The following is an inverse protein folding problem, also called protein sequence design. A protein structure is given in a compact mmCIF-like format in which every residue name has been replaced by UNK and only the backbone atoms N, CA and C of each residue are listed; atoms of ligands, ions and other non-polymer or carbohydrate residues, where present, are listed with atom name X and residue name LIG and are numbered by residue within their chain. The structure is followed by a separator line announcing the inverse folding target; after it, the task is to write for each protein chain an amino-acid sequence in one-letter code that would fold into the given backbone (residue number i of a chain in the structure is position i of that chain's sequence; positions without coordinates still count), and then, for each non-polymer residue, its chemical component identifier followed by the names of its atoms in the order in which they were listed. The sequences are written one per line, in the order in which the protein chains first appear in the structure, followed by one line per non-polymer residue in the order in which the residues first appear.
data_IF_462371485868
#
_entry.id   IF_462371485868
#
_cell.length_a   1.000
_cell.length_b   1.000
_cell.length_c   1.000
_cell.angle_alpha   90.00
_cell.angle_beta   90.00
_cell.angle_gamma   90.00
#
_symmetry.space_group_name_H-M   'P 1'
#
loop_
_entity.id
_entity.type
_entity.pdbx_description
1 polymer ?
#
# COMPACT_ATOMS: atom_id res chain seq x y z
N UNK A 1 -5.68 85.20 6.36
CA UNK A 1 -6.84 84.09 6.71
C UNK A 1 -7.89 83.26 5.76
N UNK A 2 -6.86 81.97 5.57
CA UNK A 2 -7.36 81.37 4.14
C UNK A 2 -8.76 81.36 3.87
N UNK A 3 -9.78 81.21 2.83
CA UNK A 3 -10.73 80.77 2.82
C UNK A 3 -11.27 79.62 2.98
N UNK A 4 -12.38 79.40 3.35
CA UNK A 4 -12.88 77.70 3.30
C UNK A 4 -12.54 76.98 2.18
N UNK A 5 -12.61 77.99 1.02
CA UNK A 5 -12.60 77.47 -0.24
C UNK A 5 -11.23 77.04 -0.74
N UNK A 6 -10.39 77.43 0.29
CA UNK A 6 -8.92 77.30 0.01
C UNK A 6 -8.24 75.59 0.69
N UNK A 7 -9.39 75.96 1.65
CA UNK A 7 -8.54 74.66 2.50
C UNK A 7 -9.42 72.95 1.79
N UNK A 8 -10.75 73.38 1.01
CA UNK A 8 -11.34 72.44 0.28
C UNK A 8 -10.84 71.79 -1.27
N UNK A 9 -9.86 72.77 -1.48
CA UNK A 9 -9.22 72.60 -3.03
C UNK A 9 -7.70 71.88 -2.30
N UNK A 10 -6.87 72.73 -1.05
CA UNK A 10 -6.16 71.62 -0.71
C UNK A 10 -6.73 70.09 -0.04
N UNK A 11 -7.11 69.78 0.37
CA UNK A 11 -7.99 69.02 0.78
C UNK A 11 -7.87 68.14 0.33
N UNK A 12 -8.63 68.14 -1.38
CA UNK A 12 -8.86 67.69 -2.45
C UNK A 12 -7.55 66.80 -3.56
N UNK A 13 -6.34 67.63 -3.02
CA UNK A 13 -4.93 67.21 -3.95
C UNK A 13 -4.35 66.09 -2.91
N UNK A 14 -4.91 66.34 -1.91
CA UNK A 14 -3.86 65.07 -0.88
C UNK A 14 -4.55 63.86 -0.97
N UNK A 15 -5.84 63.87 -0.99
CA UNK A 15 -6.63 62.74 -0.93
C UNK A 15 -6.41 61.87 -2.17
N UNK A 16 -5.84 62.58 -3.44
CA UNK A 16 -5.50 61.92 -4.93
C UNK A 16 -4.26 61.19 -4.63
N UNK A 17 -2.77 61.19 -4.19
CA UNK A 17 -1.71 60.69 -3.95
C UNK A 17 -1.73 59.36 -3.18
N UNK A 18 -2.70 58.50 -2.68
CA UNK A 18 -2.55 57.64 -2.18
C UNK A 18 -3.60 56.63 -2.70
N UNK A 19 -3.77 56.59 -3.84
CA UNK A 19 -3.86 55.15 -4.45
C UNK A 19 -2.74 54.49 -4.98
N UNK A 20 -1.95 54.53 -4.48
CA UNK A 20 -0.59 53.47 -4.69
C UNK A 20 -1.03 52.34 -4.96
N UNK A 21 -1.59 51.99 -6.12
CA UNK A 21 -1.39 50.23 -6.10
C UNK A 21 -0.26 49.45 -5.50
N UNK A 22 -1.51 48.91 -4.42
CA UNK A 22 -0.90 47.80 -3.95
C UNK A 22 -1.18 46.60 -4.95
N UNK A 23 0.12 46.41 -5.03
CA UNK A 23 -0.33 45.02 -6.02
C UNK A 23 -0.73 43.99 -4.88
N UNK A 24 -1.91 42.97 -5.23
CA UNK A 24 -2.33 42.70 -4.62
C UNK A 24 -1.33 41.50 -4.73
N UNK A 25 -0.34 41.20 -3.81
CA UNK A 25 0.30 39.80 -4.04
C UNK A 25 -0.44 38.89 -3.76
N UNK A 26 -1.38 38.16 -4.92
CA UNK A 26 -1.25 36.77 -4.92
C UNK A 26 -0.33 36.68 -4.47
N UNK A 27 -0.23 36.25 -2.91
CA UNK A 27 0.01 34.63 -2.90
C UNK A 27 -0.06 33.66 -2.88
N UNK A 28 0.61 33.04 -4.46
CA UNK A 28 -0.29 31.95 -5.42
C UNK A 28 0.40 31.44 -3.74
N UNK A 29 -0.25 30.38 -3.00
CA UNK A 29 0.20 29.55 -1.83
C UNK A 29 1.12 28.44 -2.51
N UNK A 30 2.49 28.64 -2.17
CA UNK A 30 3.13 27.51 -2.90
C UNK A 30 2.18 25.97 -2.05
N UNK A 31 1.88 25.68 -3.15
CA UNK A 31 0.96 23.84 -2.77
C UNK A 31 1.78 23.68 -2.04
N UNK A 32 1.67 23.61 -0.27
CA UNK A 32 2.84 22.47 0.22
C UNK A 32 2.72 21.11 -0.30
N UNK A 33 4.05 20.66 -0.34
CA UNK A 33 4.19 19.49 -0.59
C UNK A 33 3.70 18.17 0.29
N UNK A 34 2.55 17.31 -0.29
CA UNK A 34 1.76 16.43 -0.20
C UNK A 34 2.54 15.46 0.60
N UNK A 35 2.92 14.62 1.51
CA UNK A 35 3.42 13.59 2.16
C UNK A 35 2.49 12.77 1.95
N UNK A 36 2.33 11.07 1.92
CA UNK A 36 2.22 10.40 1.99
C UNK A 36 3.06 8.88 2.52
N UNK A 37 3.06 8.25 3.61
CA UNK A 37 3.75 7.48 4.13
C UNK A 37 2.89 6.15 4.06
N UNK A 38 3.59 4.80 3.67
CA UNK A 38 2.92 3.55 3.30
C UNK A 38 3.67 2.68 4.27
N UNK A 39 3.07 2.25 4.93
CA UNK A 39 3.52 0.95 5.93
C UNK A 39 2.98 -0.53 4.87
N UNK A 40 3.72 -1.50 5.18
CA UNK A 40 3.14 -2.76 4.90
C UNK A 40 3.87 -3.84 5.14
N UNK A 41 3.00 -4.93 5.40
CA UNK A 41 3.91 -6.44 6.03
C UNK A 41 2.95 -7.27 4.82
N UNK A 42 3.60 -8.30 4.94
CA UNK A 42 3.90 -9.78 3.99
C UNK A 42 4.22 -11.10 4.76
N UNK A 43 3.55 -11.78 4.21
CA UNK A 43 3.91 -13.07 4.84
C UNK A 43 4.10 -13.23 6.15
N UNK A 44 2.84 -12.65 6.80
CA UNK A 44 2.84 -12.92 8.62
C UNK A 44 3.04 -13.90 9.04
N UNK A 45 2.36 -15.07 8.22
CA UNK A 45 2.10 -16.56 8.47
C UNK A 45 2.09 -16.67 10.20
N UNK A 46 0.08 -16.13 10.20
CA UNK A 46 -0.65 -16.41 11.45
C UNK A 46 0.45 -16.40 12.96
N UNK A 47 1.60 -15.46 12.33
CA UNK A 47 2.41 -15.14 13.62
C UNK A 47 2.36 -13.87 14.77
N UNK A 48 1.33 -14.41 15.44
CA UNK A 48 0.39 -13.14 16.62
C UNK A 48 1.41 -13.59 17.68
N UNK A 49 2.13 -14.12 17.99
CA UNK A 49 3.02 -13.56 19.30
C UNK A 49 4.51 -13.73 18.50
N UNK A 50 5.08 -12.92 19.55
CA UNK A 50 6.88 -13.11 19.10
C UNK A 50 7.22 -14.22 19.64
N UNK A 51 8.59 -14.36 18.58
CA UNK A 51 8.90 -15.67 18.80
C UNK A 51 9.60 -15.81 20.08
N UNK A 52 9.37 -16.93 20.81
CA UNK A 52 9.72 -17.81 21.87
C UNK A 52 11.18 -17.66 22.14
N UNK A 53 11.89 -17.75 21.08
CA UNK A 53 13.28 -18.30 21.29
C UNK A 53 13.46 -17.71 20.05
N UNK A 54 15.04 -18.56 19.65
CA UNK A 54 16.16 -18.71 18.49
C UNK A 54 16.67 -17.29 17.84
N UNK A 55 16.94 -16.72 17.21
CA UNK A 55 17.87 -15.50 15.94
C UNK A 55 16.63 -14.57 16.47
N UNK A 56 15.41 -15.16 16.32
CA UNK A 56 14.68 -14.14 16.31
C UNK A 56 13.89 -13.86 17.65
N UNK A 57 14.41 -14.34 18.71
CA UNK A 57 14.03 -14.16 20.20
C UNK A 57 13.52 -13.07 20.70
N UNK A 58 11.89 -13.07 20.84
CA UNK A 58 10.61 -11.37 21.13
C UNK A 58 10.69 -10.64 20.06
N UNK A 59 11.34 -11.00 18.77
CA UNK A 59 10.61 -10.22 17.52
C UNK A 59 9.32 -10.76 16.82
N UNK A 60 8.72 -9.61 16.25
CA UNK A 60 7.18 -9.83 15.59
C UNK A 60 6.37 -9.86 16.52
N UNK A 61 4.98 -10.33 16.42
CA UNK A 61 3.95 -10.14 17.32
C UNK A 61 2.87 -9.49 17.24
N UNK A 62 2.34 -9.62 17.20
CA UNK A 62 0.38 -8.45 16.71
C UNK A 62 0.90 -7.12 17.52
N UNK A 63 0.61 -7.15 19.07
CA UNK A 63 0.75 -6.59 20.11
C UNK A 63 2.12 -5.39 19.59
N UNK A 64 2.80 -6.09 19.25
CA UNK A 64 3.91 -4.70 19.04
C UNK A 64 4.19 -3.89 17.88
N UNK A 65 3.33 -4.64 16.69
CA UNK A 65 3.13 -4.23 15.36
C UNK A 65 1.93 -3.57 15.40
N UNK A 66 1.06 -3.42 16.48
CA UNK A 66 -0.12 -2.68 16.32
C UNK A 66 0.32 -1.46 17.43
N UNK A 67 0.99 -1.37 18.14
CA UNK A 67 1.59 -0.15 18.77
C UNK A 67 2.87 0.64 18.05
N UNK A 68 3.88 -0.29 17.13
CA UNK A 68 4.21 0.47 16.16
C UNK A 68 3.89 1.42 15.14
N UNK A 69 2.34 0.76 14.68
CA UNK A 69 1.80 1.49 13.79
C UNK A 69 1.17 3.01 14.20
N UNK A 70 0.34 2.61 15.44
CA UNK A 70 -0.32 3.61 16.35
C UNK A 70 0.70 4.73 16.42
N UNK A 71 2.09 4.04 17.01
CA UNK A 71 3.00 5.60 17.10
C UNK A 71 3.61 5.83 15.73
N UNK A 72 3.77 5.77 14.96
CA UNK A 72 3.28 6.37 13.21
C UNK A 72 2.68 7.12 13.12
N UNK A 73 1.10 6.47 13.03
CA UNK A 73 -0.16 7.28 13.08
C UNK A 73 -0.19 8.12 13.42
N UNK A 74 0.04 8.38 14.78
CA UNK A 74 0.52 9.65 15.76
C UNK A 74 1.36 10.69 15.10
N UNK A 75 2.36 10.35 14.78
CA UNK A 75 3.45 11.32 14.16
C UNK A 75 3.24 11.61 12.61
N UNK A 76 2.52 10.95 11.69
CA UNK A 76 2.42 11.49 10.47
C UNK A 76 1.18 11.35 10.39
N UNK A 77 0.70 12.40 8.88
CA UNK A 77 -1.22 12.85 8.93
C UNK A 77 -1.43 11.66 7.86
N UNK A 78 -0.60 11.08 6.65
CA UNK A 78 -1.25 10.41 5.76
C UNK A 78 -0.74 9.25 5.40
N UNK A 79 -1.09 8.06 6.78
CA UNK A 79 -0.63 6.67 6.58
C UNK A 79 -1.41 5.92 5.69
N UNK A 80 -1.05 4.94 4.89
CA UNK A 80 -1.44 3.52 4.25
C UNK A 80 -0.91 2.34 5.39
N UNK A 81 -1.40 1.61 5.51
CA UNK A 81 -1.07 0.40 6.02
C UNK A 81 -1.90 -0.92 4.86
N UNK A 82 -1.01 -1.95 4.36
CA UNK A 82 -0.99 -2.61 2.78
C UNK A 82 -0.74 -3.66 3.99
N UNK A 83 -1.33 -4.81 2.85
CA UNK A 83 -0.53 -6.43 3.22
C UNK A 83 -0.54 -7.02 2.04
N UNK A 84 0.45 -7.50 1.69
CA UNK A 84 0.86 -8.33 0.72
C UNK A 84 0.76 -10.20 0.65
N UNK A 85 -0.35 -10.28 1.32
CA UNK A 85 -0.55 -12.04 1.45
C UNK A 85 -0.19 -13.05 2.37
N UNK A 86 0.01 -14.40 2.48
CA UNK A 86 0.14 -15.30 3.04
C UNK A 86 -0.03 -14.52 4.88
N UNK A 87 -1.12 -14.34 4.84
CA UNK A 87 -1.62 -14.19 5.92
C UNK A 87 -1.60 -15.29 7.63
N UNK A 88 -2.31 -16.18 6.80
CA UNK A 88 -2.09 -17.49 6.95
C UNK A 88 -1.16 -18.77 7.06
N UNK A 89 -1.70 -19.44 7.74
CA UNK A 89 -0.78 -20.61 7.97
C UNK A 89 0.43 -20.22 8.42
N UNK A 90 1.37 -21.56 9.67
CA UNK A 90 2.41 -21.15 9.97
C UNK A 90 2.68 -21.03 11.62
N UNK A 91 1.47 -20.88 12.50
CA UNK A 91 1.37 -21.51 13.92
C UNK A 91 0.19 -21.97 14.24
N UNK A 92 0.24 -22.40 15.61
CA UNK A 92 -0.65 -23.42 16.46
C UNK A 92 -2.52 -22.63 15.60
N UNK A 93 -2.58 -21.20 16.02
CA UNK A 93 -3.47 -20.42 15.91
C UNK A 93 -4.37 -20.79 14.62
N UNK A 94 -3.44 -20.43 13.80
CA UNK A 94 -4.48 -21.10 12.02
C UNK A 94 -4.99 -22.54 12.01
N UNK A 95 -4.16 -23.16 12.78
CA UNK A 95 -4.58 -24.30 12.79
C UNK A 95 -5.89 -25.34 13.62
N UNK A 96 -6.00 -23.88 14.47
CA UNK A 96 -7.28 -24.04 15.84
C UNK A 96 -8.33 -23.35 15.36
N UNK A 97 -8.20 -21.86 14.70
CA UNK A 97 -8.83 -21.03 14.12
C UNK A 97 -8.92 -20.37 13.01
N UNK A 98 -8.34 -21.50 11.88
CA UNK A 98 -8.42 -21.36 10.44
C UNK A 98 -8.29 -19.51 10.36
N UNK A 99 -7.81 -18.97 10.69
CA UNK A 99 -7.52 -17.37 10.31
C UNK A 99 -8.53 -16.43 10.87
N UNK A 100 -9.33 -16.53 11.71
CA UNK A 100 -10.16 -15.80 12.94
C UNK A 100 -9.41 -14.69 13.62
N UNK A 101 -8.34 -15.12 14.38
CA UNK A 101 -7.65 -14.04 14.78
C UNK A 101 -7.01 -13.19 14.12
N UNK A 102 -5.97 -13.94 13.26
CA UNK A 102 -5.58 -12.82 11.94
C UNK A 102 -6.36 -11.99 11.42
N UNK A 103 -7.56 -12.09 10.52
CA UNK A 103 -7.88 -11.41 9.85
C UNK A 103 -9.20 -10.48 11.59
N UNK A 104 -9.37 -10.41 12.42
CA UNK A 104 -9.31 -9.88 13.66
C UNK A 104 -9.10 -8.82 13.94
N UNK A 105 -7.34 -9.62 14.17
CA UNK A 105 -6.04 -8.36 14.54
C UNK A 105 -5.63 -7.63 13.62
N UNK A 106 -5.84 -8.10 12.02
CA UNK A 106 -5.42 -6.58 10.95
C UNK A 106 -6.98 -5.92 10.87
N UNK A 107 -7.80 -6.41 10.90
CA UNK A 107 -9.13 -4.97 11.09
C UNK A 107 -8.98 -4.28 12.19
N UNK A 108 -8.15 -4.78 13.71
CA UNK A 108 -8.32 -3.70 14.81
C UNK A 108 -6.94 -2.73 14.32
N UNK A 109 -6.06 -3.29 13.60
CA UNK A 109 -4.67 -2.72 13.31
C UNK A 109 -5.05 -1.50 11.98
N UNK A 110 -6.02 -1.62 11.60
CA UNK A 110 -6.85 -1.00 10.44
C UNK A 110 -6.00 -0.95 9.50
N UNK A 111 -5.67 -2.18 8.87
CA UNK A 111 -4.89 -2.36 7.44
C UNK A 111 -6.28 -1.69 6.40
N UNK A 112 -5.81 -0.89 5.38
CA UNK A 112 -6.71 -0.33 4.28
C UNK A 112 -6.47 -1.15 3.49
N UNK A 113 -6.30 -1.75 2.84
CA UNK A 113 -6.22 -3.23 1.74
C UNK A 113 -5.11 -4.56 2.61
N UNK A 114 -5.30 -5.69 1.49
CA UNK A 114 -4.70 -6.62 1.47
C UNK A 114 -4.17 -7.37 -0.15
N UNK A 115 -4.00 -8.43 0.09
CA UNK A 115 -4.17 -9.52 -1.17
C UNK A 115 -4.08 -10.44 -0.59
N UNK A 116 -3.75 -11.76 -1.40
CA UNK A 116 -3.55 -13.33 -1.33
C UNK A 116 -2.90 -13.82 -1.14
N UNK A 117 -2.27 -14.60 -0.81
CA UNK A 117 -1.22 -15.44 -1.30
C UNK A 117 -1.86 -16.67 -1.21
N UNK A 118 -0.41 -17.67 -1.46
CA UNK A 118 -0.89 -19.45 -1.60
C UNK A 118 -1.15 -19.79 -0.39
N UNK A 119 -0.79 -19.60 1.04
CA UNK A 119 -0.90 -20.29 2.22
C UNK A 119 -2.34 -19.61 2.43
N UNK A 120 -2.62 -18.47 2.05
CA UNK A 120 -3.92 -18.27 2.46
C UNK A 120 -5.69 -19.02 2.23
N UNK A 121 -4.97 -20.28 0.85
CA UNK A 121 -6.09 -21.55 0.66
C UNK A 121 -5.75 -22.52 1.37
N UNK A 122 -4.40 -22.22 2.70
CA UNK A 122 -4.63 -23.53 3.44
C UNK A 122 -5.24 -24.54 3.88
N UNK A 123 -6.44 -23.35 4.55
CA UNK A 123 -7.89 -24.09 5.26
C UNK A 123 -8.75 -24.19 3.73
N UNK A 124 -8.85 -24.02 2.76
CA UNK A 124 -9.76 -24.12 1.42
C UNK A 124 -10.29 -22.31 1.19
N UNK A 125 -11.00 -22.48 -0.08
CA UNK A 125 -11.62 -21.53 -0.36
C UNK A 125 -12.83 -20.81 0.51
N UNK A 126 -13.78 -21.90 0.74
CA UNK A 126 -14.77 -21.76 1.76
C UNK A 126 -14.29 -21.23 2.92
N UNK A 127 -12.92 -21.78 3.55
CA UNK A 127 -12.84 -20.49 4.43
C UNK A 127 -12.00 -19.63 4.09
N UNK A 128 -11.43 -19.41 3.57
CA UNK A 128 -11.33 -18.27 3.16
C UNK A 128 -11.88 -17.05 3.19
N UNK A 129 -13.06 -17.64 2.20
CA UNK A 129 -14.27 -16.22 1.44
C UNK A 129 -14.90 -16.32 3.02
N UNK A 130 -15.06 -17.29 4.11
CA UNK A 130 -15.78 -17.41 5.40
C UNK A 130 -15.03 -16.22 6.21
N UNK A 131 -13.65 -16.29 6.65
CA UNK A 131 -12.78 -15.91 7.85
C UNK A 131 -13.04 -13.85 6.70
N UNK A 132 -12.88 -14.32 5.87
CA UNK A 132 -12.91 -12.54 5.08
C UNK A 132 -14.16 -12.01 5.17
N UNK A 133 -15.22 -12.45 5.20
CA UNK A 133 -16.39 -11.84 4.93
C UNK A 133 -16.97 -11.64 6.27
N UNK A 134 -16.48 -12.69 7.59
CA UNK A 134 -17.10 -12.48 8.81
C UNK A 134 -16.20 -11.31 9.54
N UNK A 135 -14.36 -11.45 9.46
CA UNK A 135 -14.24 -10.41 10.37
C UNK A 135 -12.97 -9.49 9.88
N UNK A 136 -12.83 -9.50 8.47
CA UNK A 136 -12.12 -8.20 7.60
C UNK A 136 -12.76 -7.00 7.11
N UNK A 137 -12.73 -5.92 7.99
CA UNK A 137 -13.27 -4.79 7.61
C UNK A 137 -12.55 -3.98 6.73
N UNK A 138 -11.10 -4.62 5.97
CA UNK A 138 -10.55 -3.91 5.13
C UNK A 138 -10.99 -4.86 3.49
N UNK A 139 -10.70 -4.30 2.37
CA UNK A 139 -10.86 -5.48 0.69
C UNK A 139 -10.03 -6.10 0.78
N UNK A 140 -9.84 -6.93 0.03
CA UNK A 140 -8.74 -8.36 -0.56
C UNK A 140 -9.17 -7.60 -1.91
N UNK A 141 -7.60 -7.23 -2.70
CA UNK A 141 -7.15 -6.61 -3.98
C UNK A 141 -6.75 -7.87 -4.60
N UNK A 142 -7.17 -8.02 -5.73
CA UNK A 142 -6.07 -9.80 -6.33
C UNK A 142 -7.27 -9.05 -8.04
N UNK A 143 -6.02 -9.26 -9.14
CA UNK A 143 -6.53 -8.92 -10.46
C UNK A 143 -6.73 -10.13 -11.52
N UNK A 144 -5.37 -10.99 -10.80
CA UNK A 144 -5.25 -12.27 -11.57
C UNK A 144 -5.76 -13.33 -11.49
N UNK A 145 -6.80 -13.81 -10.55
CA UNK A 145 -7.36 -14.56 -9.86
C UNK A 145 -8.66 -14.37 -10.46
N UNK A 146 -9.43 -15.52 -11.25
CA UNK A 146 -10.88 -15.06 -11.30
C UNK A 146 -11.80 -16.54 -10.77
N UNK A 147 -12.36 -16.23 -10.04
CA UNK A 147 -13.27 -16.94 -8.81
C UNK A 147 -14.60 -17.35 -9.38
N UNK A 148 -14.91 -16.76 -10.51
CA UNK A 148 -16.14 -17.19 -10.93
C UNK A 148 -16.87 -18.32 -10.74
N UNK A 149 -18.23 -18.33 -9.89
CA UNK A 149 -18.90 -19.65 -9.63
C UNK A 149 -17.96 -20.29 -7.82
N UNK A 150 -17.14 -19.50 -7.66
CA UNK A 150 -16.49 -20.39 -6.24
C UNK A 150 -16.53 -19.47 -5.15
N UNK A 151 -16.74 -20.06 -3.53
CA UNK A 151 -16.98 -18.57 -2.89
C UNK A 151 -16.32 -16.98 -2.35
N UNK A 152 -15.17 -17.15 -3.35
CA UNK A 152 -14.51 -15.92 -3.35
C UNK A 152 -15.04 -14.62 -4.27
N UNK A 153 -16.23 -15.39 -5.13
CA UNK A 153 -16.38 -14.53 -6.45
C UNK A 153 -17.09 -13.00 -5.60
N UNK A 154 -17.25 -13.30 -4.61
CA UNK A 154 -18.19 -11.60 -3.96
C UNK A 154 -17.14 -10.87 -2.47
N UNK A 155 -16.03 -11.52 -2.41
CA UNK A 155 -15.22 -11.23 -1.39
C UNK A 155 -13.97 -10.67 -1.67
N UNK A 156 -13.68 -10.47 -2.83
CA UNK A 156 -12.60 -9.59 -3.41
C UNK A 156 -12.66 -8.59 -4.32
N UNK A 157 -11.73 -7.59 -4.83
CA UNK A 157 -11.90 -6.30 -6.14
C UNK A 157 -10.82 -6.87 -6.49
N UNK A 158 -10.39 -6.13 -7.90
CA UNK A 158 -9.43 -5.76 -8.81
C UNK A 158 -8.76 -5.17 -8.30
N UNK A 159 -9.47 -3.33 -7.80
CA UNK A 159 -8.39 -2.77 -6.99
C UNK A 159 -8.99 -1.86 -6.25
N UNK A 160 -8.50 -1.24 -5.49
CA UNK A 160 -9.18 0.32 -4.84
C UNK A 160 -8.83 1.34 -4.87
N UNK A 161 -9.43 2.63 -4.99
CA UNK A 161 -9.20 3.49 -5.04
C UNK A 161 -9.24 4.43 -3.46
N UNK A 162 -8.30 4.81 -3.06
CA UNK A 162 -8.40 5.66 -1.30
C UNK A 162 -7.41 7.12 -1.78
N UNK A 163 -8.33 8.11 -1.08
CA UNK A 163 -8.15 9.48 -1.22
C UNK A 163 -7.68 9.23 0.05
N UNK A 164 -6.44 10.22 -0.02
CA UNK A 164 -5.87 10.43 1.43
C UNK A 164 -4.83 11.90 1.46
N UNK A 165 -4.80 12.76 2.43
CA UNK A 165 -4.00 14.11 1.99
C UNK A 165 -3.90 14.59 0.95
N UNK A 166 -4.97 14.54 0.14
CA UNK A 166 -5.46 14.88 -1.14
C UNK A 166 -5.19 14.47 -1.90
N UNK A 167 -4.04 13.26 -2.28
CA UNK A 167 -3.79 12.25 -3.34
C UNK A 167 -4.62 11.50 -3.43
N UNK A 168 -4.71 10.95 -4.58
CA UNK A 168 -5.62 9.36 -4.90
C UNK A 168 -5.01 8.58 -5.13
N UNK A 169 -4.69 7.48 -4.48
CA UNK A 169 -4.07 5.98 -4.42
C UNK A 169 -4.75 5.11 -5.09
N UNK A 170 -4.28 4.49 -6.17
CA UNK A 170 -4.70 3.26 -6.79
C UNK A 170 -3.70 2.10 -6.24
N UNK A 171 -4.59 1.13 -5.65
CA UNK A 171 -4.31 -0.10 -5.37
C UNK A 171 -4.89 -1.32 -6.02
N UNK A 172 -4.05 -1.86 -6.44
CA UNK A 172 -4.01 -3.46 -7.18
C UNK A 172 -3.43 -4.48 -6.79
N UNK A 173 -3.34 -6.09 -6.90
CA UNK A 173 -2.86 -7.12 -6.44
C UNK A 173 -2.76 -8.29 -7.57
N UNK A 174 -1.69 -8.99 -7.03
CA UNK A 174 -1.53 -10.11 -7.84
C UNK A 174 -0.64 -11.15 -7.39
N UNK A 175 -1.68 -12.29 -7.35
CA UNK A 175 -1.14 -13.78 -6.54
C UNK A 175 -0.30 -14.36 -7.48
N UNK A 176 0.89 -15.51 -7.14
CA UNK A 176 0.78 -16.67 -7.52
C UNK A 176 0.40 -17.51 -8.07
N UNK A 177 0.67 -18.42 -9.40
CA UNK A 177 -0.06 -19.59 -9.91
C UNK A 177 0.06 -20.78 -8.90
N UNK A 178 -1.25 -21.18 -8.42
CA UNK A 178 -1.63 -22.05 -7.23
C UNK A 178 -1.14 -23.87 -7.86
N UNK A 179 -1.13 -23.61 -8.99
CA UNK A 179 -0.94 -25.01 -9.46
C UNK A 179 0.99 -25.92 -9.39
N UNK A 180 0.47 -26.92 -8.36
CA UNK A 180 1.61 -27.19 -7.85
C UNK A 180 2.63 -26.36 -6.23
N UNK A 181 1.46 -25.78 -5.99
CA UNK A 181 1.49 -25.07 -4.61
C UNK A 181 0.97 -25.29 -3.75
N UNK A 182 -0.51 -25.48 -4.10
CA UNK A 182 -1.17 -25.49 -3.35
C UNK A 182 -2.60 -26.73 -3.92
N UNK A 183 -3.35 -27.32 -3.05
CA UNK A 183 -3.63 -28.50 -3.21
C UNK A 183 -4.89 -28.15 -4.38
N UNK A 184 -5.37 -28.84 -5.30
CA UNK A 184 -6.08 -28.42 -5.94
C UNK A 184 -7.69 -27.96 -5.71
N UNK A 185 -8.08 -29.13 -4.94
CA UNK A 185 -9.39 -29.24 -3.39
C UNK A 185 -9.12 -28.01 -2.85
N UNK A 186 -8.34 -27.19 -2.88
CA UNK A 186 -8.34 -26.15 -2.01
C UNK A 186 -8.40 -24.31 -2.07
N UNK A 187 -7.99 -24.85 -3.74
CA UNK A 187 -8.61 -22.98 -4.32
C UNK A 187 -9.81 -23.32 -5.45
N UNK A 188 -10.27 -24.66 -5.71
CA UNK A 188 -11.71 -25.07 -6.11
C UNK A 188 -11.48 -24.99 -7.82
N UNK A 189 -12.21 -24.06 -8.35
CA UNK A 189 -12.02 -24.24 -9.96
C UNK A 189 -11.61 -22.58 -10.21
N UNK A 190 -10.57 -22.20 -8.88
CA UNK A 190 -10.20 -20.54 -9.06
C UNK A 190 -9.04 -20.70 -10.20
N UNK A 191 -9.22 -19.80 -11.49
CA UNK A 191 -8.38 -19.88 -12.77
C UNK A 191 -7.06 -18.62 -12.66
N UNK A 192 -6.20 -18.74 -12.81
CA UNK A 192 -4.77 -18.00 -13.16
C UNK A 192 -4.92 -17.62 -14.65
N UNK A 193 -4.76 -16.10 -14.13
CA UNK A 193 -4.62 -15.26 -15.15
C UNK A 193 -2.93 -14.44 -14.82
N UNK A 194 -2.85 -14.40 -16.36
CA UNK A 194 -1.16 -13.69 -16.65
C UNK A 194 -1.18 -12.30 -15.77
N UNK A 195 -0.46 -12.48 -14.51
CA UNK A 195 -0.22 -11.17 -14.03
C UNK A 195 0.29 -9.65 -14.21
N UNK A 196 0.93 -9.95 -14.83
CA UNK A 196 1.61 -9.09 -16.07
C UNK A 196 -0.22 -8.19 -16.62
N UNK A 197 -0.26 -8.70 -17.51
CA UNK A 197 -1.63 -8.27 -18.68
C UNK A 197 -2.53 -7.68 -17.55
N UNK A 198 -3.27 -8.53 -16.56
CA UNK A 198 -4.52 -8.10 -15.37
C UNK A 198 -3.64 -6.50 -14.41
N UNK A 199 -2.14 -6.89 -14.06
CA UNK A 199 -2.04 -5.77 -13.38
C UNK A 199 -1.69 -4.40 -14.20
N UNK A 200 -1.00 -4.49 -15.31
CA UNK A 200 -1.15 -3.33 -16.35
C UNK A 200 -2.37 -2.87 -16.66
N UNK A 201 -3.20 -4.00 -17.35
CA UNK A 201 -4.81 -3.32 -17.36
C UNK A 201 -5.10 -2.92 -16.31
N UNK A 202 -5.46 -2.92 -15.21
CA UNK A 202 -6.09 -2.31 -14.16
C UNK A 202 -5.23 -1.14 -13.47
N UNK A 203 -4.22 -0.71 -13.65
CA UNK A 203 -3.12 0.03 -13.41
C UNK A 203 -3.38 1.15 -14.32
N UNK A 204 -3.51 0.84 -15.87
CA UNK A 204 -4.11 1.33 -17.15
C UNK A 204 -5.03 2.14 -16.65
N UNK A 205 -6.49 1.73 -16.29
CA UNK A 205 -8.05 1.90 -15.63
C UNK A 205 -7.41 3.12 -14.35
N UNK A 206 -6.95 2.65 -13.65
CA UNK A 206 -6.95 3.48 -12.72
C UNK A 206 -5.77 5.13 -12.87
N UNK A 207 -4.55 4.88 -13.55
CA UNK A 207 -3.88 5.83 -14.40
C UNK A 207 -5.25 6.67 -14.99
N UNK A 208 -5.67 6.19 -16.02
CA UNK A 208 -6.12 7.02 -16.99
C UNK A 208 -7.84 7.13 -16.74
N UNK A 209 -8.82 6.76 -16.38
CA UNK A 209 -9.94 6.93 -15.51
C UNK A 209 -10.32 7.27 -14.49
N UNK A 210 -9.49 7.02 -13.44
CA UNK A 210 -9.61 7.34 -11.67
C UNK A 210 -8.25 8.39 -11.77
N UNK A 211 -7.47 8.73 -12.67
CA UNK A 211 -6.80 10.15 -12.12
C UNK A 211 -5.71 9.65 -11.20
N UNK A 212 -5.32 8.35 -10.87
CA UNK A 212 -4.82 8.39 -9.91
C UNK A 212 -3.52 8.88 -9.78
N UNK A 213 -2.86 9.62 -8.49
CA UNK A 213 -1.73 9.96 -8.61
C UNK A 213 -0.29 9.17 -8.14
N UNK A 214 -0.67 7.92 -7.94
CA UNK A 214 0.18 6.76 -7.70
C UNK A 214 -0.38 5.45 -7.92
N UNK A 215 -0.28 4.94 -8.35
CA UNK A 215 -0.80 2.99 -8.08
C UNK A 215 0.41 2.20 -7.42
N UNK A 216 -0.72 1.50 -6.73
CA UNK A 216 0.39 0.56 -5.78
C UNK A 216 -0.15 -1.29 -6.08
N UNK A 217 0.97 -2.21 -6.62
CA UNK A 217 0.38 -3.19 -6.92
C UNK A 217 1.37 -3.97 -5.23
N UNK A 218 0.08 -4.84 -4.75
CA UNK A 218 0.23 -6.07 -3.86
C UNK A 218 0.55 -7.33 -4.24
N UNK A 219 1.72 -7.76 -4.74
CA UNK A 219 2.19 -8.77 -5.22
C UNK A 219 2.61 -9.89 -3.83
N UNK A 220 1.70 -11.07 -4.85
CA UNK A 220 2.26 -12.24 -4.04
C UNK A 220 3.24 -13.48 -5.16
N UNK A 221 3.76 -12.77 -5.94
CA UNK A 221 4.52 -13.40 -6.72
C UNK A 221 6.16 -13.89 -6.80
N UNK A 222 6.58 -13.00 -5.35
CA UNK A 222 8.19 -13.35 -5.16
C UNK A 222 8.91 -12.68 -5.93
N UNK A 223 9.94 -12.28 -5.36
CA UNK A 223 11.25 -11.17 -5.65
C UNK A 223 11.55 -11.52 -6.79
N UNK A 224 12.84 -12.47 -7.15
CA UNK A 224 12.88 -13.19 -8.80
C UNK A 224 13.55 -14.60 -8.67
N UNK A 225 12.96 -15.27 -9.75
CA UNK A 225 13.98 -16.63 -9.76
C UNK A 225 14.67 -16.79 -11.08
N UNK A 226 15.74 -17.77 -10.54
CA UNK A 226 16.37 -18.21 -11.41
C UNK A 226 16.45 -18.80 -12.54
N UNK A 227 15.23 -19.23 -13.03
CA UNK A 227 14.31 -19.01 -13.98
C UNK A 227 13.66 -18.23 -15.10
N UNK A 228 12.78 -18.16 -15.51
CA UNK A 228 12.01 -17.32 -16.36
C UNK A 228 10.62 -17.05 -15.72
N UNK A 229 10.40 -17.89 -14.83
CA UNK A 229 8.74 -17.72 -13.70
C UNK A 229 8.59 -16.24 -13.47
N UNK A 230 7.32 -15.95 -13.84
CA UNK A 230 6.78 -14.51 -13.40
C UNK A 230 7.17 -14.45 -12.06
N UNK A 231 7.65 -13.07 -11.54
CA UNK A 231 8.16 -12.60 -10.41
C UNK A 231 7.62 -10.81 -10.44
N UNK A 232 8.18 -10.39 -9.39
CA UNK A 232 8.33 -8.84 -9.37
C UNK A 232 9.04 -7.66 -10.20
N UNK A 233 10.33 -9.05 -9.81
CA UNK A 233 11.35 -8.55 -10.98
C UNK A 233 10.95 -8.13 -12.53
N UNK A 234 9.74 -9.26 -12.92
CA UNK A 234 9.85 -9.61 -14.46
C UNK A 234 8.57 -8.34 -14.58
N UNK A 235 7.61 -8.51 -13.40
CA UNK A 235 6.42 -7.63 -13.08
C UNK A 235 6.39 -6.15 -13.28
N UNK A 236 7.45 -5.38 -12.69
CA UNK A 236 8.55 -4.21 -12.59
C UNK A 236 8.31 -3.69 -14.09
N UNK A 237 9.25 -4.59 -14.51
CA UNK A 237 10.08 -4.24 -16.31
C UNK A 237 8.79 -4.23 -17.22
N UNK A 238 7.84 -5.44 -16.94
CA UNK A 238 7.47 -5.65 -17.98
C UNK A 238 5.63 -4.68 -18.09
N UNK A 239 5.78 -4.50 -16.99
CA UNK A 239 4.34 -3.63 -16.01
C UNK A 239 4.27 -2.07 -17.06
N UNK A 240 3.00 -1.53 -16.95
CA UNK A 240 3.04 -0.10 -17.23
C UNK A 240 1.41 0.55 -16.14
N UNK A 241 2.36 1.47 -15.65
CA UNK A 241 1.86 2.69 -14.77
C UNK A 241 1.53 2.30 -13.04
N UNK A 242 2.52 0.97 -13.01
CA UNK A 242 2.63 0.77 -11.71
C UNK A 242 3.89 1.89 -10.60
N UNK A 243 3.73 2.41 -9.64
CA UNK A 243 4.46 2.93 -9.01
C UNK A 243 5.55 2.46 -8.38
N UNK A 244 4.71 1.76 -7.32
CA UNK A 244 5.20 0.81 -6.09
C UNK A 244 4.63 -0.56 -5.99
N UNK A 245 5.38 -2.00 -6.18
CA UNK A 245 5.06 -3.12 -5.51
C UNK A 245 5.96 -3.62 -3.78
N UNK A 246 4.51 -3.98 -3.60
CA UNK A 246 4.85 -4.34 -2.42
C UNK A 246 4.90 -5.94 -2.60
N UNK A 247 6.23 -6.57 -2.11
CA UNK A 247 6.54 -7.80 -2.49
C UNK A 247 6.46 -8.97 -1.42
N UNK A 248 5.96 -9.98 -1.56
CA UNK A 248 5.91 -11.01 -1.16
C UNK A 248 6.03 -12.52 -1.45
N UNK A 249 6.40 -14.00 -0.63
CA UNK A 249 5.95 -15.05 -1.08
C UNK A 249 7.94 -15.56 -1.21
N UNK A 250 8.58 -15.06 -1.65
CA UNK A 250 10.15 -15.41 -1.26
C UNK A 250 11.03 -14.77 0.62
N UNK A 251 10.05 -13.88 1.33
CA UNK A 251 10.62 -14.08 2.31
C UNK A 251 11.91 -13.31 2.63
N UNK A 252 12.04 -12.30 1.71
CA UNK A 252 13.51 -11.72 1.58
C UNK A 252 13.29 -9.99 2.84
N UNK A 253 14.20 -10.56 3.15
CA UNK A 253 14.72 -9.28 3.86
C UNK A 253 15.48 -8.17 2.67
N UNK A 254 15.07 -7.33 2.21
CA UNK A 254 15.76 -6.10 1.64
C UNK A 254 15.94 -5.26 2.44
N UNK A 255 17.31 -5.13 2.45
CA UNK A 255 18.03 -3.79 3.03
C UNK A 255 17.33 -2.15 2.97
N UNK A 256 17.45 -2.26 1.47
CA UNK A 256 17.10 -1.12 0.88
C UNK A 256 15.56 -1.43 -0.62
N UNK A 257 14.71 -0.97 -0.71
CA UNK A 257 13.84 -0.75 -1.88
C UNK A 257 14.90 -0.85 -3.19
N UNK A 258 14.26 -1.79 -3.91
CA UNK A 258 15.02 -2.06 -5.26
C UNK A 258 13.73 -0.64 -6.38
N UNK A 259 14.82 -0.78 -6.90
CA UNK A 259 14.14 0.14 -8.55
C UNK A 259 14.75 -0.78 -9.52
N UNK A 260 13.22 -0.37 -10.32
CA UNK A 260 13.37 -1.48 -12.03
C UNK A 260 12.85 -0.08 -13.16
N UNK A 261 13.28 -0.31 -14.35
CA UNK A 261 12.61 0.75 -15.38
C UNK A 261 11.50 -0.08 -15.93
N UNK A 262 10.12 0.03 -16.12
CA UNK A 262 9.37 -0.40 -16.88
C UNK A 262 9.13 -0.50 -17.81
N UNK A 263 8.27 -0.91 -18.62
CA UNK A 263 8.20 -0.77 -20.49
C UNK A 263 7.73 0.38 -20.98
N UNK A 264 7.30 1.45 -20.32
CA UNK A 264 7.84 2.71 -20.68
C UNK A 264 8.55 3.60 -20.28
N UNK A 265 10.03 2.74 -19.57
CA UNK A 265 10.80 3.85 -18.89
C UNK A 265 10.84 4.15 -17.34
N UNK A 266 9.63 4.66 -16.72
CA UNK A 266 9.06 4.71 -15.63
C UNK A 266 9.80 4.14 -14.38
N UNK A 267 9.62 4.90 -13.22
CA UNK A 267 10.66 4.00 -12.02
C UNK A 267 9.95 3.48 -11.48
N UNK A 268 9.58 2.15 -10.96
CA UNK A 268 8.84 1.19 -10.15
C UNK A 268 9.97 0.97 -9.00
N UNK A 269 9.30 1.34 -8.03
CA UNK A 269 9.96 -0.03 -6.46
C UNK A 269 9.78 -0.75 -6.41
N UNK A 270 10.23 -1.33 -6.02
CA UNK A 270 9.58 -2.87 -5.43
C UNK A 270 10.20 -3.15 -4.02
N UNK A 271 9.35 -3.72 -2.60
CA UNK A 271 9.81 -3.46 -1.52
C UNK A 271 9.38 -4.90 -0.73
N UNK A 272 10.22 -5.56 0.01
CA UNK A 272 9.79 -7.02 0.65
C UNK A 272 10.04 -6.99 1.48
N UNK A 273 9.62 -6.69 2.84
CA UNK A 273 10.31 -7.28 5.03
C UNK A 273 10.29 -8.19 5.32
N UNK A 274 10.58 -9.19 4.68
CA UNK A 274 11.07 -10.47 5.11
C UNK A 274 9.52 -11.28 5.66
N UNK A 275 9.19 -12.08 6.38
CA UNK A 275 8.47 -12.77 7.00
C UNK A 275 8.07 -12.60 8.82
N UNK A 276 6.89 -13.23 8.97
CA UNK A 276 6.28 -13.51 10.24
C UNK A 276 6.28 -12.39 11.04
N UNK A 277 5.95 -10.84 10.10
CA UNK A 277 5.93 -9.85 10.77
C UNK A 277 6.89 -9.46 11.94
N UNK A 278 8.40 -10.13 11.56
CA UNK A 278 9.19 -9.33 12.01
C UNK A 278 10.09 -8.03 11.90
N UNK A 279 9.66 -7.54 10.64
CA UNK A 279 9.57 -5.99 10.10
C UNK A 279 8.46 -5.51 9.72
N UNK A 280 7.97 -4.77 10.03
CA UNK A 280 6.98 -3.45 9.24
C UNK A 280 7.93 -2.36 8.32
N UNK A 281 7.54 -2.70 7.08
CA UNK A 281 7.60 -1.93 5.65
C UNK A 281 7.36 -0.49 6.37
N UNK A 282 8.28 0.69 5.90
CA UNK A 282 7.94 2.09 5.97
C UNK A 282 8.42 2.44 4.86
N UNK A 283 7.68 3.18 3.68
CA UNK A 283 7.70 4.41 2.54
C UNK A 283 7.02 5.47 2.80
N UNK A 284 7.88 6.73 2.84
CA UNK A 284 7.30 7.87 2.58
C UNK A 284 7.67 8.46 1.52
N UNK A 285 6.60 8.85 0.58
CA UNK A 285 6.51 9.51 -0.29
C UNK A 285 6.39 11.27 -0.64
N UNK A 286 7.16 11.68 -1.11
CA UNK A 286 6.85 13.23 -1.40
C UNK A 286 5.92 13.66 -2.62
N UNK A 287 4.77 14.34 -2.96
CA UNK A 287 4.78 14.75 -3.72
C UNK A 287 4.51 15.99 -3.88
N UNK A 288 5.72 16.33 -5.35
CA UNK A 288 5.94 18.27 -5.25
C UNK A 288 4.74 18.31 -6.04
N UNK A 289 5.05 20.11 -6.99
CA UNK A 289 4.29 20.68 -8.08
C UNK A 289 4.19 19.79 -8.73
N UNK A 290 3.14 19.63 -9.62
CA UNK A 290 3.18 18.61 -10.74
C UNK A 290 2.88 17.25 -10.50
N UNK A 291 2.87 17.05 -9.61
CA UNK A 291 2.43 15.35 -9.41
C UNK A 291 3.63 14.47 -9.41
N UNK A 292 5.09 15.13 -9.56
CA UNK A 292 6.40 14.69 -9.41
C UNK A 292 6.38 13.87 -8.17
N UNK A 293 6.62 12.35 -7.63
CA UNK A 293 6.61 11.94 -6.42
C UNK A 293 7.67 11.30 -6.49
N UNK A 294 8.60 11.36 -5.27
CA UNK A 294 9.72 10.80 -4.82
C UNK A 294 9.61 9.95 -3.60
N UNK A 295 10.66 8.77 -3.65
CA UNK A 295 10.72 8.16 -2.61
C UNK A 295 11.93 9.03 -1.71
N UNK A 296 11.14 9.36 -0.66
CA UNK A 296 12.22 10.23 0.33
C UNK A 296 12.68 9.64 1.52
N UNK A 297 12.17 8.28 1.97
CA UNK A 297 12.47 7.93 2.96
C UNK A 297 12.09 6.47 2.74
N UNK A 298 12.99 5.44 3.32
CA UNK A 298 12.39 3.98 3.36
C UNK A 298 13.47 3.51 4.56
N UNK A 299 12.51 2.88 5.77
CA UNK A 299 12.85 1.69 6.65
C UNK A 299 12.67 0.67 7.30
N UNK A 300 13.07 -0.32 6.82
CA UNK A 300 12.35 -1.71 7.25
C UNK A 300 13.15 -1.88 9.22
N UNK A 301 11.05 -1.68 10.15
CA UNK A 301 11.67 -1.21 10.98
C UNK A 301 11.05 -2.57 12.02
N UNK A 302 12.63 -2.96 12.54
CA UNK A 302 12.11 -4.25 13.56
C UNK A 302 10.95 -3.99 14.86
N UNK A 303 10.29 -5.14 14.65
CA UNK A 303 8.83 -5.38 15.50
C UNK A 303 9.48 -6.16 16.77
N UNK A 304 8.85 -5.72 17.79
CA UNK A 304 9.35 -6.36 19.21
C UNK A 304 10.54 -5.67 19.68
N UNK A 305 11.22 -6.59 21.10
CA UNK A 305 12.15 -6.47 21.46
C UNK A 305 13.54 -6.04 20.65
N UNK A 306 13.78 -5.04 20.27
CA UNK A 306 15.22 -4.81 20.13
C UNK A 306 16.37 -5.59 21.49
N UNK A 307 16.81 -6.92 20.60
CA UNK A 307 18.19 -7.15 21.28
C UNK A 307 19.16 -6.60 21.49
#
# INVERSE_FOLDING_TARGET
MATRRQFLKDGALTAGSLLISHPLLFAAGEKKSRKLTILHTNDVHSRLDPFPDGQYAGKGGVAARAKLINEIRAAEENVLLLDAGDIFQGTPYFNLYKGEPEMKAMSMMGYDAGTIGNHDFDGGIENLAEKISAYANFPFIISNYDFTGEPMETHYQPYKVINKGGLTIGITGVGIELTGLVGQGLYGKTKYLDPVQEATRVADFLKKKKNCDMVICLSHLGDKYADNKISDELLAQRSRHIDLIISAHTHRFFESPRSYRNADQDEVIVNQVGWAGIQLGRLDYVFEKGNVKKLDKNKSILVGKNS
#
